data_IF_837726388544
#
_entry.id   IF_837726388544
#
_cell.length_a   1.000
_cell.length_b   1.000
_cell.length_c   1.000
_cell.angle_alpha   90.00
_cell.angle_beta   90.00
_cell.angle_gamma   90.00
#
_symmetry.space_group_name_H-M   'P 1'
#
loop_
_entity.id
_entity.type
_entity.pdbx_description
1 polymer ?
#
# COMPACT_ATOMS: atom_id res chain seq x y z
N UNK A 1 -6.72 6.84 3.87
CA UNK A 1 -8.06 7.01 4.64
C UNK A 1 -9.12 6.45 3.86
N UNK A 2 -10.03 5.65 4.81
CA UNK A 2 -11.34 4.71 4.31
C UNK A 2 -12.48 5.85 4.68
N UNK A 3 -12.96 6.76 3.83
CA UNK A 3 -14.35 7.63 3.64
C UNK A 3 -15.76 7.21 4.46
N UNK A 4 -15.79 7.32 5.87
CA UNK A 4 -16.62 6.49 6.44
C UNK A 4 -18.56 7.43 5.99
N UNK A 5 -18.07 8.09 5.17
CA UNK A 5 -19.12 9.30 4.48
C UNK A 5 -19.61 8.42 2.98
N UNK A 6 -18.32 8.31 2.03
CA UNK A 6 -19.07 7.34 0.70
C UNK A 6 -18.91 6.06 0.92
N UNK A 7 -18.47 5.35 1.70
CA UNK A 7 -18.96 3.83 2.14
C UNK A 7 -20.33 3.34 1.12
N UNK A 8 -21.38 3.98 1.46
CA UNK A 8 -22.34 3.64 0.83
C UNK A 8 -22.06 3.70 -0.82
N UNK A 9 -22.31 4.90 -1.25
CA UNK A 9 -21.90 5.08 -2.71
C UNK A 9 -21.08 4.17 -3.40
N UNK A 10 -19.40 4.30 -2.72
CA UNK A 10 -18.67 2.99 -3.29
C UNK A 10 -18.83 1.80 -2.99
N UNK A 11 -19.83 1.27 -2.24
CA UNK A 11 -20.51 0.14 -2.34
C UNK A 11 -21.39 -0.17 -3.04
N UNK A 12 -22.38 0.59 -3.43
CA UNK A 12 -23.53 0.50 -4.49
C UNK A 12 -22.75 0.36 -6.04
N UNK A 13 -21.49 1.45 -6.33
CA UNK A 13 -20.37 1.51 -7.41
C UNK A 13 -19.81 0.20 -8.05
N UNK A 14 -19.18 -0.44 -6.27
CA UNK A 14 -18.65 -1.69 -6.21
C UNK A 14 -19.20 -3.07 -6.72
N UNK A 15 -20.45 -2.75 -6.07
CA UNK A 15 -21.91 -3.56 -6.20
C UNK A 15 -21.06 -4.94 -4.87
N UNK A 16 -20.30 -4.28 -3.90
CA UNK A 16 -20.14 -4.97 -2.82
C UNK A 16 -20.64 -4.81 -1.44
N UNK A 17 -21.90 -5.33 -1.55
CA UNK A 17 -22.55 -4.86 -0.08
C UNK A 17 -22.41 -5.49 0.90
N UNK A 18 -21.99 -6.84 1.16
CA UNK A 18 -21.72 -7.61 2.41
C UNK A 18 -20.37 -7.48 2.37
N UNK A 19 -19.35 -7.48 1.95
CA UNK A 19 -17.85 -7.93 1.88
C UNK A 19 -16.82 -7.00 2.61
N UNK A 20 -16.02 -7.01 2.88
CA UNK A 20 -14.76 -6.01 3.10
C UNK A 20 -14.70 -5.08 1.67
N UNK A 21 -14.75 -3.57 1.86
CA UNK A 21 -14.57 -2.41 0.94
C UNK A 21 -13.41 -2.41 0.81
N UNK A 22 -12.34 -2.38 0.23
CA UNK A 22 -10.88 -2.36 0.27
C UNK A 22 -10.91 -1.57 -1.34
N UNK A 23 -10.34 -0.34 -1.28
CA UNK A 23 -9.83 0.22 -1.86
C UNK A 23 -7.98 -0.10 -2.60
N UNK A 24 -7.59 -0.34 -4.06
CA UNK A 24 -8.21 0.62 -5.63
C UNK A 24 -9.71 -0.35 -6.17
N UNK A 25 -10.75 0.59 -6.25
CA UNK A 25 -11.51 -0.44 -7.58
C UNK A 25 -11.57 0.71 -8.55
N UNK A 26 -11.51 -0.41 -9.91
CA UNK A 26 -11.36 0.35 -11.24
C UNK A 26 -12.97 -0.31 -11.88
N UNK A 27 -12.88 0.19 -12.16
CA UNK A 27 -14.71 0.22 -13.37
C UNK A 27 -13.67 0.49 -14.72
N UNK A 28 -13.52 -0.70 -15.19
CA UNK A 28 -13.06 -0.67 -16.77
C UNK A 28 -14.21 -1.29 -17.82
N UNK A 29 -14.19 -0.09 -18.73
CA UNK A 29 -15.39 -0.15 -19.60
C UNK A 29 -14.73 -0.92 -20.76
N UNK A 30 -15.05 -1.73 -21.58
CA UNK A 30 -15.00 -2.38 -22.56
C UNK A 30 -15.88 -2.77 -23.23
N UNK A 31 -16.29 -2.47 -24.62
CA UNK A 31 -16.93 -3.30 -25.31
C UNK A 31 -18.29 -3.73 -24.96
N UNK A 32 -18.79 -2.74 -23.90
CA UNK A 32 -20.60 -2.76 -23.97
C UNK A 32 -20.93 -3.91 -22.84
N UNK A 33 -19.75 -4.02 -21.85
CA UNK A 33 -20.01 -4.96 -20.42
C UNK A 33 -18.48 -4.02 -19.34
N UNK A 34 -19.32 -3.25 -18.38
CA UNK A 34 -18.73 -2.69 -17.22
C UNK A 34 -18.04 -4.10 -16.54
N UNK A 35 -16.81 -4.13 -16.23
CA UNK A 35 -15.87 -4.68 -15.48
C UNK A 35 -15.36 -4.06 -14.38
N UNK A 36 -15.61 -4.40 -13.00
CA UNK A 36 -15.18 -4.43 -11.66
C UNK A 36 -14.17 -4.73 -11.21
N UNK A 37 -12.99 -4.57 -11.65
CA UNK A 37 -11.36 -4.77 -10.58
C UNK A 37 -11.25 -4.12 -9.05
N UNK A 38 -11.23 -5.05 -8.41
CA UNK A 38 -11.40 -4.63 -7.29
C UNK A 38 -10.28 -4.59 -5.74
N UNK A 39 -9.03 -5.26 -6.84
CA UNK A 39 -7.67 -5.82 -6.06
C UNK A 39 -6.53 -4.91 -7.39
N UNK A 40 -5.30 -4.75 -6.80
CA UNK A 40 -4.12 -4.19 -7.13
C UNK A 40 -3.85 -5.16 -8.19
N UNK A 41 -3.98 -6.32 -8.31
CA UNK A 41 -3.13 -7.44 -8.89
C UNK A 41 -3.89 -7.29 -10.47
N UNK A 42 -5.37 -7.33 -10.27
CA UNK A 42 -6.56 -7.70 -11.49
C UNK A 42 -6.50 -6.16 -12.20
N UNK A 43 -6.26 -5.30 -11.82
CA UNK A 43 -6.22 -3.91 -12.05
C UNK A 43 -4.70 -3.45 -12.77
N UNK A 44 -3.73 -3.93 -12.51
CA UNK A 44 -2.60 -4.39 -12.71
C UNK A 44 -2.13 -5.11 -13.91
N UNK A 45 -2.72 -6.42 -14.19
CA UNK A 45 -3.17 -7.64 -14.83
C UNK A 45 -3.83 -6.47 -16.18
N UNK A 46 -5.16 -6.07 -15.97
CA UNK A 46 -6.07 -5.26 -16.85
C UNK A 46 -5.09 -4.18 -17.74
N UNK A 47 -4.60 -3.42 -17.06
CA UNK A 47 -3.49 -2.16 -17.57
C UNK A 47 -2.43 -3.07 -18.56
N UNK A 48 -2.00 -3.88 -17.96
CA UNK A 48 -0.38 -4.74 -18.99
C UNK A 48 -1.29 -5.15 -20.15
N UNK A 49 -2.34 -5.89 -20.34
CA UNK A 49 -3.40 -6.70 -21.24
C UNK A 49 -3.20 -5.38 -22.72
N UNK A 50 -3.50 -4.02 -21.92
CA UNK A 50 -3.95 -2.38 -22.47
C UNK A 50 -2.62 -1.92 -23.09
N UNK A 51 -1.43 -2.20 -22.24
CA UNK A 51 -0.11 -1.67 -22.48
C UNK A 51 0.58 -1.37 -23.76
N UNK A 52 0.88 -0.29 -24.41
CA UNK A 52 1.62 0.52 -25.17
C UNK A 52 2.49 -1.25 -25.92
N UNK A 53 2.35 -1.68 -26.77
CA UNK A 53 3.62 -2.25 -27.85
C UNK A 53 4.65 -2.27 -26.95
N UNK A 54 5.47 -0.68 -27.12
CA UNK A 54 6.57 -0.46 -26.72
C UNK A 54 6.77 -1.08 -25.13
N UNK A 55 6.07 -1.08 -24.46
CA UNK A 55 6.37 -1.25 -22.62
C UNK A 55 6.41 -2.66 -22.41
N UNK A 56 7.14 -2.67 -22.00
CA UNK A 56 7.63 -4.43 -21.01
C UNK A 56 6.62 -5.14 -20.42
N UNK A 57 6.16 -6.54 -20.76
CA UNK A 57 5.31 -7.12 -20.10
C UNK A 57 5.62 -7.15 -18.86
N UNK A 58 4.93 -6.82 -17.85
CA UNK A 58 5.07 -7.08 -16.34
C UNK A 58 4.53 -8.57 -15.91
N UNK A 59 3.86 -8.99 -16.27
CA UNK A 59 3.13 -10.66 -16.46
C UNK A 59 3.83 -11.46 -17.26
N UNK A 60 5.27 -11.88 -17.29
CA UNK A 60 5.76 -12.76 -18.34
C UNK A 60 4.73 -14.33 -17.55
N UNK A 61 4.52 -14.85 -18.71
CA UNK A 61 4.02 -16.44 -18.52
C UNK A 61 4.82 -17.21 -17.60
N UNK A 62 6.23 -17.29 -17.69
CA UNK A 62 6.65 -18.36 -17.18
C UNK A 62 6.85 -17.49 -15.60
N UNK A 63 6.67 -16.89 -14.69
CA UNK A 63 6.66 -16.13 -13.60
C UNK A 63 5.46 -15.68 -12.97
N UNK A 64 4.29 -16.15 -13.88
CA UNK A 64 2.49 -16.01 -13.35
C UNK A 64 2.60 -16.35 -11.80
N UNK A 65 3.23 -17.55 -10.88
CA UNK A 65 3.13 -17.88 -9.86
C UNK A 65 3.46 -17.55 -9.09
N UNK A 66 4.98 -17.38 -9.00
CA UNK A 66 5.67 -16.90 -8.10
C UNK A 66 5.47 -15.09 -8.16
N UNK A 67 5.08 -14.47 -9.02
CA UNK A 67 4.86 -12.77 -8.90
C UNK A 67 3.28 -12.79 -7.94
N UNK A 68 2.01 -14.09 -8.13
CA UNK A 68 1.67 -14.26 -6.85
C UNK A 68 1.45 -13.98 -5.69
N UNK A 69 2.93 -14.86 -5.63
CA UNK A 69 3.50 -15.32 -3.89
C UNK A 69 4.02 -13.76 -3.97
N UNK A 70 4.73 -13.48 -4.70
CA UNK A 70 5.00 -11.84 -4.22
C UNK A 70 3.92 -11.00 -3.95
N UNK A 71 2.86 -10.91 -4.74
CA UNK A 71 1.73 -9.81 -4.00
C UNK A 71 1.20 -10.20 -3.06
N UNK A 72 1.25 -12.00 -2.55
CA UNK A 72 0.71 -12.14 -1.23
C UNK A 72 1.38 -12.12 0.23
N UNK A 73 3.24 -12.64 -0.43
CA UNK A 73 3.68 -11.78 0.56
C UNK A 73 3.63 -10.19 0.96
N UNK A 74 3.25 -9.55 -0.18
CA UNK A 74 3.53 -7.98 -0.01
C UNK A 74 1.84 -7.39 0.77
N UNK A 75 1.23 -7.90 0.07
CA UNK A 75 -0.38 -7.64 1.21
C UNK A 75 -0.58 -8.25 3.02
N UNK A 76 0.63 -9.23 2.82
CA UNK A 76 0.38 -9.69 4.22
C UNK A 76 1.49 -8.80 5.07
N UNK A 77 2.74 -8.71 4.62
CA UNK A 77 3.68 -7.68 5.29
C UNK A 77 2.60 -5.81 5.09
N UNK A 78 2.19 -5.62 4.29
CA UNK A 78 1.31 -3.90 4.52
C UNK A 78 0.45 -3.94 5.31
N UNK A 79 -0.62 -5.04 5.90
CA UNK A 79 -1.33 -5.59 6.72
C UNK A 79 -0.63 -5.06 8.30
N UNK A 80 0.48 -6.08 8.42
CA UNK A 80 1.64 -5.68 9.76
C UNK A 80 1.97 -4.55 9.65
N UNK A 81 2.20 -3.63 8.16
CA UNK A 81 2.85 -2.19 8.57
C UNK A 81 1.76 -1.18 8.88
N UNK A 82 0.50 -1.34 8.45
CA UNK A 82 -0.26 -0.70 8.18
C UNK A 82 -0.88 -0.56 10.22
N UNK A 83 -0.95 -1.43 10.85
CA UNK A 83 -1.31 -1.88 12.57
C UNK A 83 -0.24 -1.34 13.00
N UNK A 84 1.17 -1.55 12.61
CA UNK A 84 2.24 -0.83 13.32
C UNK A 84 2.27 0.44 13.48
N UNK A 85 1.76 1.43 12.14
CA UNK A 85 2.30 2.74 12.24
C UNK A 85 0.66 3.33 13.18
N UNK A 86 -0.17 2.14 13.49
CA UNK A 86 -1.27 3.02 14.06
C UNK A 86 -0.85 3.71 15.47
N UNK A 87 -0.20 3.16 16.53
CA UNK A 87 0.07 3.44 17.71
C UNK A 87 0.95 4.87 17.63
N UNK A 88 1.64 5.14 15.99
CA UNK A 88 2.05 6.63 16.17
C UNK A 88 1.51 7.77 15.97
N UNK A 89 0.57 7.14 14.96
CA UNK A 89 -1.02 7.88 14.93
C UNK A 89 -1.30 8.31 15.41
N UNK A 90 -2.13 7.84 16.68
CA UNK A 90 -2.68 7.87 17.81
C UNK A 90 -1.80 9.13 19.15
N UNK A 91 -1.00 9.03 18.91
CA UNK A 91 0.16 9.51 19.72
C UNK A 91 0.27 10.95 18.68
N UNK A 92 0.26 11.07 17.91
CA UNK A 92 0.47 12.24 17.04
C UNK A 92 -0.53 13.42 16.58
N UNK A 93 -0.82 14.54 17.44
CA UNK A 93 -2.30 15.61 17.73
C UNK A 93 -2.25 16.19 16.19
N UNK A 94 -1.03 16.44 15.37
CA UNK A 94 -0.81 17.10 13.77
C UNK A 94 -1.62 16.38 12.84
N UNK A 95 -1.25 14.80 13.17
CA UNK A 95 -1.81 13.86 12.12
C UNK A 95 -3.40 13.98 12.54
N UNK A 96 -4.02 13.43 13.66
CA UNK A 96 -5.37 14.07 14.46
C UNK A 96 -5.63 15.09 13.36
N UNK A 97 -5.39 16.27 13.53
CA UNK A 97 -6.06 17.18 12.80
C UNK A 97 -5.92 17.35 11.32
N UNK A 98 -4.63 16.76 10.63
CA UNK A 98 -4.99 16.95 9.35
C UNK A 98 -5.83 15.75 8.93
N UNK A 99 -5.77 14.90 9.17
CA UNK A 99 -6.99 13.37 8.97
C UNK A 99 -8.60 14.23 9.15
N UNK A 100 -8.94 15.33 9.85
CA UNK A 100 -9.74 15.24 10.28
C UNK A 100 -10.56 16.07 9.02
N UNK A 101 -12.06 16.18 8.17
CA UNK A 101 -12.04 16.68 7.03
C UNK A 101 -12.51 17.73 7.05
N UNK A 102 -12.10 18.48 5.82
CA UNK A 102 -11.83 19.23 5.04
C UNK A 102 -12.87 20.47 5.50
N UNK A 103 -13.98 19.97 5.60
CA UNK A 103 -15.38 21.00 6.09
C UNK A 103 -14.88 21.39 7.41
N UNK A 104 -14.56 20.96 8.59
CA UNK A 104 -14.07 21.43 9.39
C UNK A 104 -12.97 22.52 9.12
N UNK A 105 -13.75 23.82 10.09
CA UNK A 105 -12.71 25.16 9.80
C UNK A 105 -11.63 24.13 11.12
N UNK A 106 -10.02 24.99 10.14
CA UNK A 106 -9.02 24.83 11.18
C UNK A 106 -9.05 25.47 12.76
N UNK A 107 -9.89 26.33 12.89
CA UNK A 107 -10.05 27.26 14.21
C UNK A 107 -10.85 26.64 15.38
N UNK A 108 -11.95 24.90 14.78
CA UNK A 108 -12.60 24.18 15.46
C UNK A 108 -12.04 22.73 15.78
N UNK A 109 -11.20 22.23 14.70
CA UNK A 109 -10.53 21.24 14.66
C UNK A 109 -10.65 20.33 15.84
N UNK A 110 -9.53 21.44 16.78
CA UNK A 110 -9.47 21.00 18.23
C UNK A 110 -9.95 20.41 18.84
N UNK A 111 -11.92 20.55 18.56
CA UNK A 111 -13.02 20.13 19.51
C UNK A 111 -13.26 18.90 18.93
N UNK A 112 -12.68 18.48 17.98
CA UNK A 112 -12.93 17.47 16.92
C UNK A 112 -12.22 16.32 17.03
N UNK A 113 -10.97 16.10 17.73
CA UNK A 113 -9.93 15.58 17.95
C UNK A 113 -10.38 14.18 18.45
N UNK A 114 -11.45 13.76 19.16
CA UNK A 114 -11.99 12.61 20.09
C UNK A 114 -12.82 11.99 19.07
N UNK A 115 -12.52 12.49 17.90
CA UNK A 115 -13.58 12.19 16.88
C UNK A 115 -12.41 11.20 15.70
N UNK A 116 -11.28 12.01 15.34
CA UNK A 116 -10.36 11.58 15.13
C UNK A 116 -9.67 10.43 15.12
N UNK A 117 -9.55 10.04 17.51
CA UNK A 117 -9.09 8.96 17.67
C UNK A 117 -9.85 7.61 18.14
N UNK A 118 -11.62 8.25 17.85
CA UNK A 118 -12.49 7.44 17.17
C UNK A 118 -12.15 6.72 15.74
N UNK A 119 -11.71 7.43 14.79
CA UNK A 119 -11.76 6.76 13.54
C UNK A 119 -10.43 5.64 13.87
N UNK A 120 -9.17 6.24 14.52
CA UNK A 120 -7.91 5.40 14.36
C UNK A 120 -8.55 4.11 14.95
N UNK A 121 -9.07 3.89 15.84
CA UNK A 121 -9.71 2.96 16.73
C UNK A 121 -10.55 2.01 16.42
N UNK A 122 -11.52 2.67 15.70
CA UNK A 122 -12.38 1.79 14.21
C UNK A 122 -11.89 1.23 13.26
N UNK A 123 -10.39 1.94 13.01
CA UNK A 123 -9.86 1.56 11.89
C UNK A 123 -9.23 0.31 12.13
N UNK A 124 -8.10 -0.30 13.72
CA UNK A 124 -7.92 -1.16 13.95
C UNK A 124 -8.34 -2.26 13.95
N UNK A 125 -10.51 -1.80 14.85
CA UNK A 125 -11.13 -2.89 14.84
C UNK A 125 -11.59 -3.94 13.48
N UNK A 126 -11.81 -2.71 12.61
CA UNK A 126 -12.08 -3.60 11.39
C UNK A 126 -10.89 -4.14 10.55
N UNK A 127 -9.50 -3.77 10.72
CA UNK A 127 -8.94 -4.88 10.12
C UNK A 127 -8.05 -5.19 10.72
N UNK A 128 -8.26 -6.79 11.94
CA UNK A 128 -7.93 -7.07 12.74
C UNK A 128 -7.11 -8.17 12.23
N UNK A 129 -5.54 -7.93 12.87
CA UNK A 129 -4.24 -8.71 12.15
C UNK A 129 -4.84 -10.42 12.82
N UNK A 130 -4.77 -11.54 12.17
CA UNK A 130 -5.00 -12.53 12.88
C UNK A 130 -3.68 -12.77 13.62
N UNK A 131 -4.06 -13.50 14.85
CA UNK A 131 -3.09 -13.89 16.18
C UNK A 131 -1.59 -14.49 15.60
N UNK A 132 -0.86 -14.39 15.39
CA UNK A 132 0.67 -14.65 14.96
C UNK A 132 1.50 -13.90 15.59
N UNK A 133 2.69 -14.47 15.69
CA UNK A 133 4.03 -13.60 15.70
C UNK A 133 4.14 -12.80 14.21
N UNK A 134 3.53 -11.09 14.25
CA UNK A 134 4.00 -10.21 13.52
C UNK A 134 4.84 -9.81 12.97
N UNK A 135 5.95 -9.07 14.28
CA UNK A 135 7.17 -9.18 14.14
C UNK A 135 7.97 -10.11 13.62
N UNK A 136 8.23 -11.04 13.72
CA UNK A 136 8.71 -12.30 13.19
C UNK A 136 7.77 -12.59 11.43
N UNK A 137 7.30 -12.52 11.16
CA UNK A 137 6.45 -12.45 10.00
C UNK A 137 6.95 -11.26 9.01
N UNK A 138 7.16 -9.94 9.63
CA UNK A 138 7.93 -8.58 8.83
C UNK A 138 9.00 -8.81 8.66
N UNK A 139 10.10 -9.14 9.85
CA UNK A 139 11.57 -9.29 9.42
C UNK A 139 11.95 -10.64 8.60
N UNK A 140 11.06 -12.02 8.39
CA UNK A 140 11.15 -12.58 7.73
C UNK A 140 10.77 -12.25 6.20
N UNK A 141 9.80 -11.58 6.01
CA UNK A 141 8.98 -11.58 4.62
C UNK A 141 10.34 -10.43 4.26
N UNK A 142 11.02 -9.41 5.19
CA UNK A 142 12.41 -8.13 4.44
C UNK A 142 12.85 -8.96 3.93
N UNK A 143 13.45 -9.87 5.07
CA UNK A 143 15.09 -10.59 4.91
C UNK A 143 14.70 -11.88 3.54
N UNK A 144 13.30 -12.38 3.24
CA UNK A 144 13.05 -13.04 2.11
C UNK A 144 13.32 -12.23 0.58
N UNK A 145 12.66 -10.54 0.69
CA UNK A 145 12.63 -10.07 -0.13
C UNK A 145 14.61 -9.46 -0.46
N UNK A 146 15.43 -9.09 0.78
CA UNK A 146 16.65 -9.22 0.42
C UNK A 146 17.14 -10.26 -0.32
N UNK A 147 17.16 -11.64 0.11
CA UNK A 147 17.82 -12.78 -0.56
C UNK A 147 17.21 -13.13 -1.26
N UNK A 148 16.00 -12.42 -2.07
CA UNK A 148 15.81 -12.98 -3.38
C UNK A 148 16.64 -12.00 -4.67
N UNK A 149 16.58 -10.67 -4.00
CA UNK A 149 17.34 -9.47 -4.89
C UNK A 149 18.81 -10.10 -4.50
N UNK A 150 19.57 -10.17 -3.93
CA UNK A 150 21.11 -10.98 -3.80
C UNK A 150 21.19 -12.43 -4.75
N UNK A 151 20.27 -13.05 -4.69
CA UNK A 151 20.32 -14.15 -5.73
C UNK A 151 20.43 -14.00 -6.93
N UNK A 152 19.14 -13.16 -7.45
CA UNK A 152 18.80 -12.39 -8.45
C UNK A 152 20.52 -12.12 -9.26
N UNK A 153 21.06 -11.21 -8.41
CA UNK A 153 22.04 -10.05 -8.99
C UNK A 153 21.51 -8.90 -9.88
N UNK A 154 20.52 -9.12 -10.42
CA UNK A 154 19.91 -8.53 -11.40
C UNK A 154 19.22 -6.92 -11.04
N UNK A 155 19.32 -6.70 -9.62
CA UNK A 155 18.42 -5.79 -9.03
C UNK A 155 16.95 -5.31 -9.38
N UNK A 156 16.23 -7.39 -9.69
CA UNK A 156 14.99 -7.15 -9.73
C UNK A 156 15.15 -8.64 -9.12
N UNK A 157 13.36 -8.87 -8.55
CA UNK A 157 13.25 -9.75 -7.52
C UNK A 157 13.33 -11.44 -8.63
N UNK A 158 13.01 -11.60 -9.88
CA UNK A 158 13.06 -12.48 -10.92
C UNK A 158 13.72 -11.88 -11.94
N UNK A 159 14.79 -11.47 -12.05
CA UNK A 159 16.15 -11.29 -12.84
C UNK A 159 15.52 -10.39 -14.25
N UNK A 160 14.44 -9.79 -13.98
CA UNK A 160 13.98 -8.94 -14.91
C UNK A 160 12.94 -8.02 -13.93
N UNK A 161 12.49 -7.19 -14.53
CA UNK A 161 11.46 -6.00 -13.68
C UNK A 161 9.99 -6.53 -14.32
N UNK A 162 9.04 -6.56 -13.11
CA UNK A 162 8.07 -6.86 -13.29
C UNK A 162 7.30 -6.70 -12.25
N UNK A 163 5.83 -7.14 -12.27
CA UNK A 163 4.98 -6.86 -11.33
C UNK A 163 5.22 -7.10 -9.94
N UNK A 164 6.38 -8.16 -9.21
CA UNK A 164 6.96 -8.73 -7.90
C UNK A 164 7.53 -7.50 -7.61
N UNK A 165 8.25 -6.94 -8.41
CA UNK A 165 9.48 -5.32 -7.77
C UNK A 165 8.40 -4.54 -7.74
N UNK A 166 7.31 -4.31 -8.34
CA UNK A 166 6.18 -3.40 -8.00
C UNK A 166 5.39 -3.18 -6.54
N UNK A 167 5.04 -4.39 -6.84
CA UNK A 167 4.32 -5.14 -5.19
C UNK A 167 4.86 -4.89 -3.90
N UNK A 168 6.20 -5.44 -4.06
CA UNK A 168 7.42 -5.34 -2.99
C UNK A 168 7.73 -4.38 -2.92
N UNK A 169 8.45 -3.18 -3.53
CA UNK A 169 8.55 -1.93 -3.72
C UNK A 169 7.73 -0.95 -2.97
N UNK A 170 6.46 -1.03 -2.76
CA UNK A 170 4.98 -0.33 -1.97
C UNK A 170 5.42 -0.65 -0.30
N UNK A 171 5.87 -1.91 -0.52
CA UNK A 171 5.84 -1.95 1.10
C UNK A 171 6.98 -0.84 1.91
N UNK A 172 7.96 -0.86 0.94
CA UNK A 172 9.35 0.11 1.60
C UNK A 172 8.19 1.50 1.55
N UNK A 173 7.68 1.97 1.09
CA UNK A 173 6.14 3.46 1.03
C UNK A 173 5.97 3.33 2.28
N UNK A 174 5.46 2.32 3.20
CA UNK A 174 4.88 2.12 4.39
C UNK A 174 5.59 2.27 5.49
N UNK A 175 7.24 1.85 5.25
CA UNK A 175 8.25 1.56 5.98
C UNK A 175 8.74 2.85 6.02
N UNK A 176 9.05 4.07 4.87
CA UNK A 176 9.72 5.02 5.06
C UNK A 176 9.15 5.95 3.60
N UNK A 177 8.09 6.56 3.65
CA UNK A 177 7.86 7.27 2.56
C UNK A 177 8.74 7.79 1.66
N UNK A 178 8.66 8.40 0.39
CA UNK A 178 9.35 9.00 -0.55
C UNK A 178 9.46 10.33 -0.19
N UNK A 179 9.73 11.74 -0.55
CA UNK A 179 9.50 12.95 -0.72
C UNK A 179 8.51 13.24 -1.58
N UNK A 180 7.63 14.34 -1.54
CA UNK A 180 6.78 14.65 -1.69
C UNK A 180 6.35 15.09 -3.20
N UNK A 181 6.77 13.87 -4.19
CA UNK A 181 6.65 14.71 -5.73
C UNK A 181 5.89 14.22 -6.44
N UNK A 182 5.07 13.13 -5.68
CA UNK A 182 3.95 12.54 -6.72
C UNK A 182 2.76 11.95 -5.63
N UNK A 183 3.10 11.62 -4.86
CA UNK A 183 2.03 10.96 -3.71
C UNK A 183 2.51 11.94 -2.52
N UNK A 184 1.25 12.72 -2.65
CA UNK A 184 0.55 14.25 -1.20
C UNK A 184 1.12 13.64 -0.49
N UNK A 185 1.62 13.10 0.84
CA UNK A 185 1.37 12.93 2.10
C UNK A 185 1.68 13.84 2.93
N UNK A 186 0.80 14.66 3.82
CA UNK A 186 1.18 15.36 4.45
C UNK A 186 2.64 15.33 5.98
N UNK A 187 3.41 16.15 6.63
CA UNK A 187 4.84 15.59 7.25
C UNK A 187 4.17 15.07 8.39
N UNK A 188 3.01 15.66 9.02
CA UNK A 188 2.71 14.50 9.99
C UNK A 188 2.38 13.25 9.89
N UNK A 189 1.48 12.74 8.67
CA UNK A 189 1.50 11.52 8.22
C UNK A 189 2.63 10.29 7.85
N UNK A 190 3.38 11.61 7.25
CA UNK A 190 4.66 10.96 6.72
C UNK A 190 5.54 10.91 7.74
N UNK A 191 5.27 11.33 9.09
CA UNK A 191 6.33 11.11 10.00
C UNK A 191 5.72 9.80 10.75
N UNK A 192 4.35 9.83 11.09
CA UNK A 192 3.96 8.33 11.77
C UNK A 192 3.73 7.45 10.60
N UNK A 193 4.39 6.96 9.62
CA UNK A 193 4.57 6.28 8.67
C UNK A 193 6.18 5.55 8.79
N UNK A 194 6.94 6.83 9.27
CA UNK A 194 8.30 6.44 9.41
C UNK A 194 8.72 5.16 11.02
N UNK A 195 9.25 3.86 9.99
CA UNK A 195 9.52 2.98 11.12
C UNK A 195 11.34 2.91 11.56
N UNK A 196 11.89 3.64 12.35
CA UNK A 196 12.99 4.04 12.12
C UNK A 196 14.00 2.61 12.85
N UNK A 197 13.42 1.61 13.24
CA UNK A 197 14.17 0.62 13.47
C UNK A 197 13.87 -0.26 12.16
N UNK A 198 12.98 -0.73 11.49
CA UNK A 198 12.97 -0.95 10.00
C UNK A 198 13.62 0.03 9.05
N UNK A 199 14.46 0.82 9.16
CA UNK A 199 14.93 1.72 8.63
C UNK A 199 16.15 1.01 8.60
N UNK A 200 16.66 1.64 9.84
CA UNK A 200 18.24 1.42 10.18
C UNK A 200 18.50 -0.24 10.11
N UNK A 201 17.49 -1.26 10.01
CA UNK A 201 17.93 -2.74 9.35
C UNK A 201 17.87 -2.97 8.12
N UNK A 202 16.71 -2.16 7.17
CA UNK A 202 16.35 -2.45 5.65
C UNK A 202 16.77 -1.36 5.03
N UNK A 203 17.52 -0.29 5.56
CA UNK A 203 17.98 1.12 4.54
C UNK A 203 18.35 0.54 3.43
N UNK A 204 19.37 -0.33 2.49
CA UNK A 204 19.38 -1.49 1.17
C UNK A 204 18.11 -1.37 0.87
N UNK A 205 17.02 -1.89 1.25
CA UNK A 205 16.10 -2.10 0.52
C UNK A 205 15.34 -1.04 0.45
N UNK A 206 15.20 0.19 0.81
CA UNK A 206 14.63 1.57 0.38
C UNK A 206 15.46 1.82 -0.57
N UNK A 207 16.71 1.60 -0.12
CA UNK A 207 17.31 2.65 -1.44
C UNK A 207 17.24 2.00 -2.76
N UNK A 208 16.84 0.49 -2.47
CA UNK A 208 16.33 -0.61 -3.92
C UNK A 208 15.13 -0.20 -4.34
N UNK A 209 13.98 0.29 -3.67
CA UNK A 209 13.10 1.07 -3.87
C UNK A 209 13.15 2.00 -4.66
N UNK A 210 13.98 2.67 -4.36
CA UNK A 210 13.99 4.26 -4.80
C UNK A 210 14.94 4.04 -6.43
N UNK A 211 15.96 2.97 -6.77
CA UNK A 211 16.22 2.90 -7.68
C UNK A 211 15.57 2.17 -8.47
N UNK A 212 14.69 1.81 -8.32
CA UNK A 212 13.53 0.68 -8.94
C UNK A 212 12.13 2.33 -10.00
N UNK A 213 12.01 3.43 -8.90
CA UNK A 213 11.21 4.32 -9.09
C UNK A 213 11.85 4.57 -9.81
N UNK A 214 12.99 5.48 -9.74
CA UNK A 214 13.72 6.36 -10.90
C UNK A 214 14.21 5.58 -12.33
N UNK A 215 14.55 4.16 -12.42
CA UNK A 215 14.57 3.79 -13.15
C UNK A 215 12.87 3.46 -14.25
N UNK A 216 12.30 3.52 -13.51
CA UNK A 216 11.12 2.67 -14.38
C UNK A 216 9.40 4.04 -14.29
N UNK A 217 9.99 5.27 -13.43
CA UNK A 217 9.13 6.30 -13.65
C UNK A 217 8.54 6.35 -15.45
N UNK A 218 9.31 6.24 -16.24
CA UNK A 218 9.09 7.62 -17.47
C UNK A 218 9.14 6.59 -18.98
#
# INVERSE_FOLDING_TARGET
>A
MTPLISTVYVRWLSRNFNNKLTIPVAIANNTGKSQILRDSLSISLHANTSRLAQRKNLFPAEHIDEINEWNQLSESILDILRVRANPRMKQSRDLQLNNLPATIPTSVKPLFLPLSRYALNYFENKYPLQSADHDQILIDGLNKIRSALEKSGSGYILDQFSYADITTAVIFQAISPGANKFVELDDATRECWKDYQLIKQFGDLIEWRDNIYDKHRF
#
